data_IF_279953824587
#
_entry.id   IF_279953824587
#
_cell.length_a   1.000
_cell.length_b   1.000
_cell.length_c   1.000
_cell.angle_alpha   90.00
_cell.angle_beta   90.00
_cell.angle_gamma   90.00
#
_symmetry.space_group_name_H-M   'P 1'
#
loop_
_entity.id
_entity.type
_entity.pdbx_description
1 polymer ?
#
# COMPACT_ATOMS: atom_id res chain seq x y z
N UNK A 1 5.50 -8.30 -5.10
CA UNK A 1 6.14 -8.72 -3.72
C UNK A 1 4.37 -8.17 -2.73
N UNK A 2 4.60 -9.13 -1.48
CA UNK A 2 2.83 -8.96 -0.83
C UNK A 2 3.39 -7.76 0.28
N UNK A 3 3.02 -6.87 0.37
CA UNK A 3 2.84 -5.54 1.37
C UNK A 3 1.12 -5.79 2.08
N UNK A 4 1.48 -6.04 3.22
CA UNK A 4 0.52 -6.25 4.74
C UNK A 4 -0.22 -4.80 4.15
N UNK A 5 -0.09 -3.89 3.91
CA UNK A 5 -1.27 -2.75 4.24
C UNK A 5 -1.27 -2.02 2.93
N UNK A 6 -0.38 -2.41 1.87
CA UNK A 6 -0.75 -1.74 0.87
C UNK A 6 -0.93 -2.92 -0.66
N UNK A 7 -1.98 -2.78 -1.68
CA UNK A 7 -1.87 -3.48 -2.79
C UNK A 7 -1.17 -2.44 -3.98
N UNK A 8 -0.17 -2.84 -4.92
CA UNK A 8 0.02 -2.55 -5.55
C UNK A 8 0.30 -3.29 -7.09
N UNK A 9 -0.47 -2.34 -8.11
CA UNK A 9 -0.90 -3.03 -9.71
C UNK A 9 -0.28 -1.80 -10.44
N UNK A 10 0.91 -2.15 -11.74
CA UNK A 10 1.40 -1.62 -12.72
C UNK A 10 0.38 -1.90 -14.07
N UNK A 11 -0.35 -0.69 -14.57
CA UNK A 11 -1.36 -0.41 -15.94
C UNK A 11 -0.65 0.54 -16.62
N UNK A 12 -0.26 0.16 -17.92
CA UNK A 12 -0.07 0.44 -19.08
C UNK A 12 1.42 1.60 -19.12
N UNK A 13 2.32 1.15 -17.83
CA UNK A 13 3.25 2.02 -17.22
C UNK A 13 3.20 2.76 -16.06
N UNK A 14 1.83 2.97 -15.42
CA UNK A 14 1.36 3.59 -14.57
C UNK A 14 1.34 2.59 -13.16
N UNK A 15 2.12 3.22 -12.31
CA UNK A 15 2.20 2.51 -11.04
C UNK A 15 0.68 2.62 -9.92
N UNK A 16 0.00 1.97 -10.12
CA UNK A 16 -1.08 1.98 -8.97
C UNK A 16 -0.97 1.67 -7.34
N UNK A 17 -1.23 2.06 -6.64
CA UNK A 17 -1.02 2.16 -5.34
C UNK A 17 -2.34 1.95 -4.42
N UNK A 18 -3.10 1.16 -3.77
CA UNK A 18 -3.92 1.22 -2.95
C UNK A 18 -3.92 0.64 -1.26
N UNK A 19 -3.99 1.96 -0.60
CA UNK A 19 -3.86 1.50 0.85
C UNK A 19 -4.93 0.31 1.11
N UNK A 20 -4.68 -0.48 1.98
CA UNK A 20 -5.22 -1.82 2.05
C UNK A 20 -5.50 -1.87 3.89
N UNK A 21 -5.66 -0.79 4.21
CA UNK A 21 -5.96 -0.99 6.18
C UNK A 21 -7.54 -0.57 6.32
N UNK A 22 -9.08 -1.29 5.72
CA UNK A 22 -9.99 -0.76 5.77
C UNK A 22 -10.55 -0.94 7.12
N UNK A 23 -10.02 -1.91 8.25
CA UNK A 23 -10.28 -1.99 9.58
C UNK A 23 -9.55 -0.22 10.31
N UNK A 24 -8.53 0.44 9.45
CA UNK A 24 -8.29 1.31 10.37
C UNK A 24 -8.52 2.62 9.23
N UNK A 25 -9.22 2.73 8.73
CA UNK A 25 -10.09 4.19 8.04
C UNK A 25 -8.92 4.00 7.20
N UNK A 26 -7.81 3.18 6.77
CA UNK A 26 -6.47 3.88 6.28
C UNK A 26 -5.60 4.80 6.15
N UNK A 27 -5.59 4.75 8.02
CA UNK A 27 -4.77 5.79 8.66
C UNK A 27 -3.36 5.73 8.28
N UNK A 28 -2.76 6.60 8.45
CA UNK A 28 -1.29 6.23 8.14
C UNK A 28 -0.39 5.49 9.41
N UNK A 29 0.44 4.53 8.84
CA UNK A 29 1.25 4.44 10.38
C UNK A 29 3.17 3.96 9.65
N UNK A 30 3.56 3.89 10.85
CA UNK A 30 5.32 3.67 10.39
C UNK A 30 5.35 2.31 9.64
N UNK A 31 4.90 1.69 9.84
CA UNK A 31 4.55 0.50 8.21
C UNK A 31 4.08 1.13 7.33
N UNK A 32 3.23 1.88 6.97
CA UNK A 32 2.92 2.28 5.73
C UNK A 32 3.55 3.03 5.02
N UNK A 33 4.31 3.85 5.89
CA UNK A 33 5.32 5.05 5.54
C UNK A 33 6.73 4.33 5.39
N UNK A 34 7.19 3.62 6.21
CA UNK A 34 8.15 2.52 5.90
C UNK A 34 8.33 1.53 5.25
N UNK A 35 8.35 1.79 3.81
CA UNK A 35 8.08 0.90 2.06
C UNK A 35 9.77 0.20 2.18
N UNK A 36 10.23 -0.39 2.83
CA UNK A 36 11.24 -0.51 3.19
C UNK A 36 11.00 -2.49 3.37
N UNK A 37 10.78 -3.34 2.49
CA UNK A 37 10.72 -4.59 2.39
C UNK A 37 10.35 -4.91 4.19
#
# INVERSE_FOLDING_TARGET
>A
MLYETLLIEVIDGVGLIRLNRPKALNALNARLINLWL
#
